data_IF_033867005026
#
_entry.id   IF_033867005026
#
_cell.length_a   1.000
_cell.length_b   1.000
_cell.length_c   1.000
_cell.angle_alpha   90.00
_cell.angle_beta   90.00
_cell.angle_gamma   90.00
#
_symmetry.space_group_name_H-M   'P 1'
#
loop_
_entity.id
_entity.type
_entity.pdbx_description
1 polymer ?
#
# COMPACT_ATOMS: atom_id res chain seq x y z
N UNK A 1 -21.85 23.75 6.73
CA UNK A 1 -21.00 24.19 5.82
C UNK A 1 -20.86 23.35 4.48
N UNK A 2 -21.61 23.53 3.55
CA UNK A 2 -21.77 22.84 2.61
C UNK A 2 -20.72 22.25 1.85
N UNK A 3 -19.75 21.83 1.83
CA UNK A 3 -18.20 22.17 1.21
C UNK A 3 -18.89 21.43 -1.09
N UNK A 4 -18.41 22.38 -1.62
CA UNK A 4 -18.75 22.10 -2.90
C UNK A 4 -17.63 20.68 -2.94
N UNK A 5 -18.00 19.72 -4.12
CA UNK A 5 -17.51 18.95 -4.58
C UNK A 5 -15.83 19.23 -4.82
N UNK A 6 -15.80 20.33 -5.86
CA UNK A 6 -14.63 21.34 -6.51
C UNK A 6 -13.80 21.90 -4.74
N UNK A 7 -14.45 22.05 -4.21
CA UNK A 7 -13.50 22.61 -2.94
C UNK A 7 -12.81 21.55 -2.07
N UNK A 8 -13.54 20.52 -1.72
CA UNK A 8 -12.73 19.20 -1.27
C UNK A 8 -12.25 18.19 -2.59
N UNK A 9 -11.81 18.53 -3.62
CA UNK A 9 -11.02 18.09 -4.46
C UNK A 9 -9.78 18.99 -4.71
N UNK A 10 -9.62 19.95 -4.78
CA UNK A 10 -8.77 21.09 -4.50
C UNK A 10 -7.84 20.81 -3.35
N UNK A 11 -8.55 20.71 -1.73
CA UNK A 11 -7.97 20.54 -1.00
C UNK A 11 -7.24 18.95 -1.14
N UNK A 12 -8.12 18.17 -1.17
CA UNK A 12 -7.46 16.19 -2.03
C UNK A 12 -6.13 16.98 -2.20
N UNK A 13 -6.12 17.80 -3.33
CA UNK A 13 -4.85 18.09 -4.32
C UNK A 13 -3.62 18.43 -3.66
N UNK A 14 -3.85 19.43 -2.64
CA UNK A 14 -3.02 20.50 -2.13
C UNK A 14 -2.56 19.14 -0.80
N UNK A 15 -3.29 18.42 -0.12
CA UNK A 15 -2.65 17.55 0.64
C UNK A 15 -1.65 16.62 0.58
N UNK A 16 -2.18 16.15 -0.78
CA UNK A 16 -1.42 15.29 -1.61
C UNK A 16 0.24 15.99 -2.24
N UNK A 17 0.16 17.21 -2.64
CA UNK A 17 1.42 18.02 -3.05
C UNK A 17 2.28 18.44 -1.49
N UNK A 18 1.47 19.01 -1.06
CA UNK A 18 2.31 18.69 0.29
C UNK A 18 2.98 17.59 1.35
N UNK A 19 2.75 16.21 0.15
CA UNK A 19 3.08 15.09 0.44
C UNK A 19 3.03 14.27 1.61
N UNK A 20 1.79 14.83 2.65
CA UNK A 20 1.05 14.34 3.53
C UNK A 20 0.75 12.59 3.10
N UNK A 21 0.00 12.63 2.24
CA UNK A 21 0.02 11.32 1.64
C UNK A 21 0.77 9.98 1.34
N UNK A 22 1.87 10.56 0.76
CA UNK A 22 3.27 9.97 0.49
C UNK A 22 4.21 9.54 1.81
N UNK A 23 4.14 10.51 2.75
CA UNK A 23 4.55 10.50 4.25
C UNK A 23 3.98 9.05 4.97
N UNK A 24 2.73 9.39 4.59
CA UNK A 24 1.31 8.22 5.34
C UNK A 24 1.47 6.57 4.57
N UNK A 25 1.46 7.08 3.63
CA UNK A 25 2.01 5.41 3.04
C UNK A 25 3.34 4.97 3.15
N UNK A 26 4.22 5.34 3.00
CA UNK A 26 5.48 5.16 3.81
C UNK A 26 5.68 4.32 5.18
N UNK A 27 5.11 5.51 5.74
CA UNK A 27 4.64 4.89 7.21
C UNK A 27 4.31 3.66 7.57
N UNK A 28 3.10 3.44 6.68
CA UNK A 28 2.31 2.15 7.09
C UNK A 28 3.00 1.59 6.34
N UNK A 29 3.99 1.70 5.16
CA UNK A 29 4.68 0.50 4.51
C UNK A 29 6.08 -0.12 5.32
N UNK A 30 6.15 0.85 6.01
CA UNK A 30 7.57 1.11 7.15
C UNK A 30 7.15 -0.45 8.62
N UNK A 31 5.97 -0.33 8.74
CA UNK A 31 5.60 -0.48 10.11
C UNK A 31 5.94 -2.72 9.71
N UNK A 32 6.52 -2.86 11.23
CA UNK A 32 6.69 -4.23 10.75
C UNK A 32 5.15 -4.94 10.70
N UNK A 33 5.04 -6.50 9.82
CA UNK A 33 4.09 -6.71 9.45
C UNK A 33 3.11 -7.53 11.03
N UNK A 34 4.13 -8.20 11.80
CA UNK A 34 3.51 -8.49 12.87
C UNK A 34 4.05 -8.12 14.38
N UNK A 35 3.65 -7.53 15.11
CA UNK A 35 4.33 -7.36 16.47
C UNK A 35 4.90 -8.00 17.16
N UNK A 36 4.73 -9.50 16.79
CA UNK A 36 6.17 -10.21 17.20
C UNK A 36 7.43 -10.06 17.03
N UNK A 37 8.01 -9.89 18.43
CA UNK A 37 9.48 -9.18 18.68
C UNK A 37 10.65 -9.72 17.79
N UNK A 38 10.64 -10.74 17.02
CA UNK A 38 11.82 -11.50 16.94
C UNK A 38 12.33 -11.31 15.38
N UNK A 39 11.47 -10.96 14.37
CA UNK A 39 12.26 -10.53 12.84
C UNK A 39 11.51 -9.01 12.78
N UNK A 40 12.49 -8.21 12.65
CA UNK A 40 12.21 -6.52 12.48
C UNK A 40 12.23 -6.08 10.61
N UNK A 41 11.48 -7.07 10.16
CA UNK A 41 11.57 -6.90 8.71
C UNK A 41 9.96 -6.33 8.35
N UNK A 42 10.03 -5.41 7.58
CA UNK A 42 9.02 -3.99 7.01
C UNK A 42 7.87 -5.06 6.66
N UNK A 43 7.10 -4.26 6.62
CA UNK A 43 5.66 -4.59 5.83
C UNK A 43 6.07 -5.12 4.04
N UNK A 44 6.37 -3.52 3.70
CA UNK A 44 7.27 -3.34 2.62
C UNK A 44 8.37 -4.58 1.82
N UNK A 45 9.19 -4.61 2.69
CA UNK A 45 10.33 -6.19 2.52
C UNK A 45 9.72 -7.12 2.55
N UNK A 46 8.55 -7.61 3.33
CA UNK A 46 7.53 -9.26 3.16
C UNK A 46 7.40 -9.10 1.96
N UNK A 47 6.52 -7.88 1.86
CA UNK A 47 5.43 -7.89 0.49
C UNK A 47 6.41 -8.56 -0.87
N UNK A 48 7.64 -7.85 -0.70
CA UNK A 48 8.49 -7.92 -1.82
C UNK A 48 8.78 -9.21 -2.19
N UNK A 49 9.10 -9.69 -1.03
CA UNK A 49 9.60 -11.56 -0.68
C UNK A 49 9.10 -11.83 -1.64
N UNK A 50 7.95 -12.03 -1.27
CA UNK A 50 6.33 -12.91 -1.68
C UNK A 50 5.44 -12.56 -2.97
N UNK A 51 5.79 -11.33 -3.47
CA UNK A 51 5.68 -11.23 -4.92
C UNK A 51 6.97 -12.11 -5.68
N UNK A 52 8.42 -11.75 -5.31
CA UNK A 52 9.47 -12.20 -5.96
C UNK A 52 8.99 -13.71 -5.82
N UNK A 53 8.42 -14.74 -4.37
CA UNK A 53 8.27 -15.85 -4.69
C UNK A 53 7.43 -16.09 -5.74
N UNK A 54 6.16 -15.49 -5.58
CA UNK A 54 5.04 -15.82 -6.59
C UNK A 54 5.58 -15.84 -7.89
N UNK A 55 6.56 -14.57 -8.32
CA UNK A 55 6.58 -14.61 -9.58
C UNK A 55 7.91 -15.44 -10.06
N UNK A 56 8.61 -16.39 -9.41
CA UNK A 56 9.30 -17.27 -9.33
C UNK A 56 8.63 -18.82 -9.44
N UNK A 57 7.30 -18.91 -8.59
CA UNK A 57 6.54 -19.73 -8.92
C UNK A 57 5.72 -19.75 -10.27
N UNK A 58 5.30 -18.46 -10.51
CA UNK A 58 4.98 -18.61 -11.99
C UNK A 58 5.93 -18.62 -13.34
N UNK A 59 7.32 -18.25 -13.13
CA UNK A 59 8.26 -18.42 -14.09
C UNK A 59 8.52 -19.73 -14.11
N UNK A 60 8.04 -20.79 -13.06
CA UNK A 60 8.43 -22.10 -12.87
C UNK A 60 7.36 -23.03 -13.77
N UNK A 61 5.91 -22.36 -13.52
CA UNK A 61 4.92 -22.77 -14.05
C UNK A 61 4.67 -22.85 -15.74
N UNK A 62 5.27 -21.98 -16.16
CA UNK A 62 5.08 -21.29 -17.96
C UNK A 62 6.52 -20.68 -17.72
N UNK A 63 7.56 -21.73 -18.39
CA UNK A 63 9.54 -21.24 -18.92
C UNK A 63 9.28 -20.86 -19.55
N UNK A 64 8.16 -20.36 -20.42
CA UNK A 64 8.33 -19.25 -21.91
C UNK A 64 8.45 -18.02 -21.44
N UNK A 65 7.65 -17.70 -20.04
CA UNK A 65 8.24 -16.50 -19.39
C UNK A 65 9.12 -15.73 -19.66
N UNK A 66 10.72 -17.04 -19.59
CA UNK A 66 12.12 -16.83 -19.41
C UNK A 66 12.39 -15.95 -20.24
N UNK A 67 11.69 -16.92 -21.76
CA UNK A 67 11.86 -16.76 -22.92
C UNK A 67 11.52 -15.04 -23.72
N UNK A 68 10.72 -14.87 -22.68
CA UNK A 68 9.70 -13.19 -23.56
C UNK A 68 10.50 -12.05 -22.91
N UNK A 69 10.93 -11.06 -22.90
CA UNK A 69 11.34 -9.79 -22.97
C UNK A 69 10.59 -9.36 -21.76
N UNK A 70 11.82 -8.82 -20.89
CA UNK A 70 11.75 -8.87 -19.19
C UNK A 70 11.00 -8.01 -18.83
N UNK A 71 10.16 -6.95 -20.01
CA UNK A 71 9.18 -6.09 -19.79
C UNK A 71 8.07 -6.69 -19.89
N UNK A 72 7.69 -7.59 -20.99
CA UNK A 72 6.38 -8.04 -21.29
C UNK A 72 6.28 -9.17 -20.02
N UNK A 73 7.19 -9.91 -19.45
CA UNK A 73 6.86 -10.51 -18.37
C UNK A 73 6.45 -10.05 -17.45
N UNK A 74 7.25 -8.83 -17.18
CA UNK A 74 6.33 -8.02 -15.84
C UNK A 74 5.06 -8.10 -15.77
N UNK A 75 4.78 -7.43 -17.29
CA UNK A 75 3.19 -6.76 -17.60
C UNK A 75 2.39 -7.88 -17.10
N UNK A 76 2.61 -8.95 -18.14
CA UNK A 76 2.11 -10.50 -17.98
C UNK A 76 1.62 -10.80 -16.54
N UNK A 77 2.69 -11.01 -15.32
CA UNK A 77 2.86 -11.39 -13.95
C UNK A 77 1.85 -9.95 -13.30
N UNK A 78 2.10 -8.77 -13.39
CA UNK A 78 1.40 -7.99 -12.98
C UNK A 78 -0.12 -8.16 -13.71
N UNK A 79 -0.37 -8.09 -14.81
CA UNK A 79 -1.79 -8.19 -14.99
C UNK A 79 -2.47 -9.32 -14.43
N UNK A 80 -1.69 -10.42 -14.15
CA UNK A 80 -2.48 -12.04 -13.70
C UNK A 80 -2.64 -11.70 -12.27
N UNK A 81 -1.80 -10.97 -11.44
CA UNK A 81 -1.67 -10.77 -10.07
C UNK A 81 -3.19 -9.53 -10.02
N UNK A 82 -3.30 -8.74 -10.87
CA UNK A 82 -4.35 -8.19 -10.52
C UNK A 82 -5.66 -8.61 -10.85
N UNK A 83 -5.74 -9.35 -11.92
CA UNK A 83 -6.81 -10.28 -12.23
C UNK A 83 -7.50 -11.06 -11.02
N UNK A 84 -6.62 -11.64 -10.76
CA UNK A 84 -6.69 -12.42 -9.65
C UNK A 84 -6.79 -11.98 -8.31
N UNK A 85 -7.01 -10.80 -8.45
CA UNK A 85 -7.14 -9.53 -6.70
C UNK A 85 -6.38 -10.11 -5.86
N UNK A 86 -4.63 -10.25 -6.12
CA UNK A 86 -3.82 -10.81 -5.15
C UNK A 86 -3.90 -12.17 -4.28
N UNK A 87 -4.79 -12.33 -5.16
CA UNK A 87 -4.97 -14.42 -4.28
C UNK A 87 -3.68 -14.69 -4.29
N UNK A 88 -2.90 -14.94 -5.58
CA UNK A 88 -1.32 -15.83 -5.57
C UNK A 88 -0.85 -15.21 -4.34
N UNK A 89 -0.32 -13.90 -3.87
CA UNK A 89 -0.21 -13.38 -2.67
C UNK A 89 -0.53 -13.74 -1.53
N UNK A 90 -1.53 -14.54 -1.54
CA UNK A 90 -2.32 -14.96 -0.15
C UNK A 90 -2.36 -16.29 0.18
N UNK A 91 -1.47 -17.56 -0.82
CA UNK A 91 -1.44 -18.46 -0.88
C UNK A 91 -0.06 -18.81 0.03
N UNK A 92 -0.07 -19.87 0.90
CA UNK A 92 1.32 -20.65 1.55
C UNK A 92 2.47 -20.41 0.70
N UNK A 93 3.86 -19.99 0.95
CA UNK A 93 4.81 -20.14 0.68
C UNK A 93 4.95 -21.79 0.52
N UNK A 94 5.80 -22.39 -0.71
CA UNK A 94 6.61 -23.56 -0.13
C UNK A 94 7.88 -23.22 0.50
N UNK A 95 7.68 -24.01 1.43
CA UNK A 95 9.06 -24.04 1.99
C UNK A 95 8.70 -23.73 4.02
N UNK A 96 7.03 -23.21 4.21
CA UNK A 96 6.91 -23.28 5.39
C UNK A 96 6.29 -24.67 6.41
N UNK A 97 7.41 -25.13 7.06
CA UNK A 97 7.33 -26.17 7.47
C UNK A 97 7.37 -26.18 8.77
N UNK A 98 5.42 -25.28 9.60
CA UNK A 98 5.26 -25.40 10.56
C UNK A 98 3.58 -25.39 10.60
N UNK A 99 3.12 -25.63 11.52
CA UNK A 99 1.49 -25.55 12.09
C UNK A 99 1.16 -24.17 12.66
N UNK A 100 0.47 -23.52 11.57
CA UNK A 100 -0.39 -22.24 12.36
C UNK A 100 0.31 -20.87 12.26
N UNK A 101 0.80 -20.85 11.20
CA UNK A 101 1.73 -18.97 10.19
C UNK A 101 0.10 -18.89 9.30
N UNK A 102 0.11 -17.76 9.76
CA UNK A 102 -1.20 -16.40 9.26
C UNK A 102 -0.86 -16.43 7.79
N UNK A 103 -2.04 -16.81 6.89
CA UNK A 103 -2.25 -16.19 5.78
C UNK A 103 -1.40 -14.76 5.53
N UNK A 104 -1.10 -14.25 4.71
CA UNK A 104 -0.59 -12.89 4.06
C UNK A 104 -1.71 -12.55 3.62
N UNK A 105 -2.61 -12.01 4.52
CA UNK A 105 -4.12 -11.52 4.39
C UNK A 105 -3.96 -9.78 3.99
N UNK A 106 -3.11 -9.31 2.92
CA UNK A 106 -2.79 -7.58 2.33
C UNK A 106 -4.06 -6.78 2.47
N UNK A 107 -5.21 -7.33 2.58
CA UNK A 107 -6.76 -6.78 2.63
C UNK A 107 -6.82 -6.57 4.37
N UNK A 108 -6.49 -7.39 4.65
CA UNK A 108 -6.62 -7.52 5.95
C UNK A 108 -5.81 -6.78 6.69
N UNK A 109 -4.79 -6.76 6.30
CA UNK A 109 -3.64 -5.29 7.24
C UNK A 109 -4.27 -4.21 6.17
N UNK A 110 -4.48 -4.13 5.16
CA UNK A 110 -4.65 -2.61 4.59
C UNK A 110 -5.58 -2.20 5.34
N UNK A 111 -7.26 -2.77 5.99
CA UNK A 111 -8.11 -2.84 5.95
C UNK A 111 -7.68 -2.26 7.74
N UNK A 112 -7.03 -3.03 8.40
CA UNK A 112 -6.72 -3.08 9.60
C UNK A 112 -5.72 -1.35 10.13
N UNK A 113 -5.24 -1.05 9.25
CA UNK A 113 -4.55 0.25 9.55
C UNK A 113 -4.98 1.08 9.20
N UNK A 114 -5.81 1.05 7.89
CA UNK A 114 -7.22 2.42 7.88
C UNK A 114 -8.05 2.18 8.75
N UNK A 115 -8.50 1.22 9.68
CA UNK A 115 -9.24 1.79 10.58
C UNK A 115 -8.67 1.97 12.14
N UNK A 116 -7.22 2.47 12.10
CA UNK A 116 -6.56 3.05 13.30
C UNK A 116 -7.39 4.26 13.18
N UNK A 117 -8.25 4.15 15.02
CA UNK A 117 -8.51 5.82 15.13
C UNK A 117 -7.41 7.02 15.58
N UNK A 118 -6.23 6.62 15.71
CA UNK A 118 -4.94 7.08 15.41
C UNK A 118 -4.77 8.21 14.53
N UNK A 119 -4.51 7.13 13.37
CA UNK A 119 -4.10 7.28 11.98
C UNK A 119 -5.41 8.17 11.91
N UNK A 120 -6.64 8.14 11.83
CA UNK A 120 -7.37 8.88 11.18
C UNK A 120 -7.83 10.32 12.15
N UNK A 121 -7.35 10.50 13.30
CA UNK A 121 -7.49 11.65 14.03
C UNK A 121 -5.75 12.66 13.48
N UNK A 122 -5.05 12.08 13.21
CA UNK A 122 -3.76 12.51 12.41
C UNK A 122 -4.18 12.89 10.94
N UNK A 123 -4.73 12.29 9.85
CA UNK A 123 -5.32 12.84 9.06
C UNK A 123 -6.39 14.08 9.26
N UNK A 124 -7.25 14.21 10.01
CA UNK A 124 -8.02 15.35 10.41
C UNK A 124 -7.33 16.56 10.43
N UNK A 125 -6.23 16.01 11.40
CA UNK A 125 -5.40 17.47 11.67
C UNK A 125 -4.90 18.16 10.81
N UNK A 126 -4.05 16.94 9.88
CA UNK A 126 -3.15 17.29 9.10
C UNK A 126 -4.34 18.00 7.97
N UNK A 127 -5.05 17.95 7.34
CA UNK A 127 -6.52 18.44 6.90
C UNK A 127 -6.89 19.23 7.49
N UNK A 128 -6.91 19.74 8.44
CA UNK A 128 -7.64 20.72 8.93
C UNK A 128 -6.26 22.19 8.88
N UNK A 129 -4.68 21.69 9.35
CA UNK A 129 -3.80 22.21 8.84
C UNK A 129 -3.65 23.08 7.27
N UNK A 130 -4.26 21.90 6.54
CA UNK A 130 -3.94 22.32 4.88
C UNK A 130 -5.21 23.28 4.65
N UNK A 131 -6.53 23.12 5.55
CA UNK A 131 -7.41 24.00 4.85
C UNK A 131 -6.93 25.55 5.43
N UNK A 132 -6.44 25.69 6.56
CA UNK A 132 -5.92 26.58 7.69
C UNK A 132 -4.65 27.35 6.42
N UNK A 133 -3.99 26.84 5.62
CA UNK A 133 -3.08 27.30 5.06
C UNK A 133 -3.92 27.68 3.37
N UNK A 134 -4.46 27.08 3.02
CA UNK A 134 -5.33 27.10 2.26
C UNK A 134 -6.35 28.64 2.22
N UNK A 135 -7.10 28.74 3.42
CA UNK A 135 -7.74 29.80 3.70
C UNK A 135 -7.22 31.31 3.55
N UNK A 136 -5.60 30.91 4.34
CA UNK A 136 -4.75 32.08 4.35
C UNK A 136 -4.00 33.05 3.22
N UNK A 137 -3.90 31.44 2.48
CA UNK A 137 -3.34 32.02 0.70
C UNK A 137 -4.23 32.46 0.17
N UNK A 138 -5.71 32.27 0.48
CA UNK A 138 -6.70 33.00 -0.77
C UNK A 138 -6.96 34.47 0.14
N UNK A 139 -6.80 34.58 1.24
CA UNK A 139 -7.10 35.80 1.91
C UNK A 139 -6.17 37.05 1.96
N UNK A 140 -4.42 36.13 1.65
CA UNK A 140 -3.42 37.10 1.30
C UNK A 140 -3.19 37.50 -0.30
N UNK A 141 -3.92 36.86 -0.85
CA UNK A 141 -4.01 37.51 -2.56
C UNK A 141 -4.58 39.11 -2.31
N UNK A 142 -4.28 40.28 -2.08
CA UNK A 142 -4.69 41.60 -2.17
C UNK A 142 -3.93 42.19 -2.33
#
# INVERSE_FOLDING_TARGET
MAYNQEDSKRLSDKYKKEGHFDKLKREILSNPWNNTEENSESFEQALRKRVASTVKEMVNEDEELIFKNRGLTSALIESQLVKDNYLKLGSKMEGDNGDGEKKFDLDVYVRSKLQDPKLLEMIKGQLQETLNSYEEEANGST
#
